data_IF_177384462952
#
_entry.id   IF_177384462952
#
_cell.length_a   1.000
_cell.length_b   1.000
_cell.length_c   1.000
_cell.angle_alpha   90.00
_cell.angle_beta   90.00
_cell.angle_gamma   90.00
#
_symmetry.space_group_name_H-M   'P 1'
#
loop_
_entity.id
_entity.type
_entity.pdbx_description
1 polymer ?
#
# COMPACT_ATOMS: atom_id res chain seq x y z
N UNK A 1 -18.00 7.55 41.21
CA UNK A 1 -16.76 7.60 40.06
C UNK A 1 -16.82 6.39 39.82
N UNK A 2 -16.78 5.18 40.34
CA UNK A 2 -16.23 3.91 40.27
C UNK A 2 -17.16 2.95 39.40
N UNK A 3 -18.46 3.21 38.45
CA UNK A 3 -19.06 2.30 37.46
C UNK A 3 -18.67 2.54 35.90
N UNK A 4 -18.22 3.35 35.55
CA UNK A 4 -18.13 3.63 34.61
C UNK A 4 -16.74 2.61 33.95
N UNK A 5 -15.87 2.27 34.66
CA UNK A 5 -14.85 1.34 34.37
C UNK A 5 -14.99 -0.09 34.00
N UNK A 6 -16.20 -0.68 34.08
CA UNK A 6 -16.54 -1.73 34.01
C UNK A 6 -17.38 -2.04 32.68
N UNK A 7 -17.72 -1.60 31.88
CA UNK A 7 -18.16 -1.51 31.01
C UNK A 7 -17.31 -1.86 29.66
N UNK A 8 -16.24 -1.13 30.11
CA UNK A 8 -15.61 -0.64 28.22
C UNK A 8 -14.24 -2.69 28.50
N UNK A 9 -14.38 -3.65 29.58
CA UNK A 9 -13.48 -4.70 29.29
C UNK A 9 -14.46 -5.54 29.39
N UNK A 10 -15.45 -5.85 28.64
CA UNK A 10 -16.73 -7.22 28.58
C UNK A 10 -17.19 -7.16 27.06
N UNK A 11 -16.40 -5.92 26.34
CA UNK A 11 -16.96 -6.21 24.61
C UNK A 11 -15.82 -6.49 23.97
N UNK A 12 -14.64 -7.16 24.83
CA UNK A 12 -13.57 -7.60 24.23
C UNK A 12 -13.68 -9.45 24.33
N UNK A 13 -14.97 -9.53 24.90
CA UNK A 13 -14.51 -10.88 25.43
C UNK A 13 -15.18 -11.81 24.53
N UNK A 14 -16.32 -11.26 23.25
CA UNK A 14 -16.85 -11.77 22.31
C UNK A 14 -16.63 -11.97 21.04
N UNK A 15 -15.63 -11.92 20.78
CA UNK A 15 -15.00 -12.40 19.64
C UNK A 15 -14.60 -13.91 19.36
N UNK A 16 -15.18 -14.08 19.70
CA UNK A 16 -15.38 -16.22 19.60
C UNK A 16 -15.11 -16.84 18.36
N UNK A 17 -14.69 -17.96 18.60
CA UNK A 17 -14.63 -18.82 17.80
C UNK A 17 -15.01 -19.12 16.77
N UNK A 18 -14.54 -17.99 15.79
CA UNK A 18 -14.51 -18.98 14.00
C UNK A 18 -13.48 -19.55 13.56
N UNK A 19 -14.37 -21.14 13.48
CA UNK A 19 -12.84 -22.25 13.31
C UNK A 19 -12.04 -21.27 11.88
N UNK A 20 -10.80 -21.45 12.32
CA UNK A 20 -10.21 -21.31 11.71
C UNK A 20 -9.57 -22.04 10.84
N UNK A 21 -10.43 -22.33 9.70
CA UNK A 21 -9.42 -22.42 8.36
C UNK A 21 -7.79 -21.94 8.16
N UNK A 22 -7.02 -23.03 8.44
CA UNK A 22 -5.55 -22.47 8.76
C UNK A 22 -5.25 -21.78 7.39
N UNK A 23 -5.41 -20.22 7.82
CA UNK A 23 -5.32 -19.03 6.74
C UNK A 23 -3.79 -19.54 6.42
N UNK A 24 -3.03 -19.45 5.44
CA UNK A 24 -2.12 -19.99 4.99
C UNK A 24 -1.42 -18.87 5.15
N UNK A 25 -0.02 -18.77 5.71
CA UNK A 25 0.52 -17.19 5.89
C UNK A 25 1.78 -17.77 4.85
N UNK A 26 2.40 -16.39 4.61
CA UNK A 26 3.62 -16.25 3.24
C UNK A 26 4.46 -14.81 4.35
N UNK A 27 5.81 -15.18 4.19
CA UNK A 27 6.98 -14.60 4.41
C UNK A 27 7.20 -13.55 2.98
N UNK A 28 7.14 -12.64 2.87
CA UNK A 28 7.40 -11.63 1.71
C UNK A 28 8.64 -10.55 1.81
N UNK A 29 9.38 -10.48 0.57
CA UNK A 29 9.89 -9.34 0.17
C UNK A 29 9.49 -8.88 -0.86
N UNK A 30 9.14 -6.95 -0.57
CA UNK A 30 8.84 -6.09 -1.60
C UNK A 30 9.24 -5.05 -1.77
N UNK A 31 10.20 -4.63 -2.96
CA UNK A 31 10.84 -4.17 -3.48
C UNK A 31 10.09 -2.90 -4.73
N UNK A 32 10.01 -1.40 -4.49
CA UNK A 32 8.96 -0.84 -5.29
C UNK A 32 10.10 0.43 -5.92
N UNK A 33 10.22 0.96 -6.95
CA UNK A 33 11.13 1.79 -8.08
C UNK A 33 9.99 2.47 -8.26
N UNK A 34 9.90 3.71 -8.18
CA UNK A 34 9.22 5.03 -8.35
C UNK A 34 10.10 6.20 -8.82
N UNK A 35 9.92 6.63 -10.60
CA UNK A 35 10.76 7.77 -11.25
C UNK A 35 9.57 8.58 -11.87
N UNK A 36 10.13 9.81 -10.91
CA UNK A 36 9.01 10.84 -11.45
C UNK A 36 10.38 11.75 -12.19
N UNK A 37 9.50 12.29 -13.18
CA UNK A 37 10.30 13.28 -14.19
C UNK A 37 9.11 14.64 -14.31
N UNK A 38 10.03 15.62 -13.82
CA UNK A 38 8.92 16.83 -13.87
C UNK A 38 8.81 17.54 -15.21
N UNK A 39 7.95 17.29 -15.85
CA UNK A 39 7.27 17.93 -17.07
C UNK A 39 6.99 19.39 -16.79
N UNK A 40 6.00 19.58 -15.76
CA UNK A 40 5.69 21.13 -15.91
C UNK A 40 5.81 21.51 -14.06
N UNK A 41 5.59 22.29 -13.70
CA UNK A 41 5.40 23.05 -12.20
C UNK A 41 4.57 22.52 -11.20
N UNK A 42 3.51 21.71 -11.84
CA UNK A 42 2.32 21.08 -10.96
C UNK A 42 2.04 19.55 -11.64
N UNK A 43 3.06 19.45 -12.69
CA UNK A 43 2.69 17.71 -13.10
C UNK A 43 4.04 17.27 -13.63
N UNK A 44 4.13 16.01 -13.20
CA UNK A 44 5.34 14.84 -13.19
C UNK A 44 4.82 13.71 -14.01
N UNK A 45 5.63 13.04 -15.21
CA UNK A 45 5.53 11.79 -15.56
C UNK A 45 6.28 10.98 -14.93
N UNK A 46 5.61 9.43 -14.63
CA UNK A 46 6.14 8.35 -13.64
C UNK A 46 6.31 7.56 -14.37
N UNK A 47 7.33 6.54 -14.13
CA UNK A 47 7.95 4.90 -13.79
C UNK A 47 7.21 4.75 -12.92
N UNK A 48 6.70 3.24 -12.78
CA UNK A 48 6.77 2.62 -11.69
C UNK A 48 7.22 1.27 -11.68
N UNK A 49 8.20 0.52 -11.09
CA UNK A 49 8.44 -1.26 -10.78
C UNK A 49 8.35 -1.28 -9.84
N UNK A 50 8.04 -2.65 -9.93
CA UNK A 50 7.64 -3.34 -8.46
C UNK A 50 8.21 -5.27 -8.55
N UNK A 51 9.21 -5.60 -7.73
CA UNK A 51 9.17 -6.72 -7.17
C UNK A 51 8.73 -7.34 -6.29
N UNK A 52 8.08 -8.68 -6.07
CA UNK A 52 7.61 -9.37 -4.97
C UNK A 52 8.18 -10.58 -4.75
N UNK A 53 9.20 -11.22 -3.89
CA UNK A 53 9.29 -11.94 -3.62
C UNK A 53 8.58 -12.81 -2.49
N UNK A 54 7.76 -14.21 -2.65
CA UNK A 54 7.16 -14.71 -1.73
C UNK A 54 7.44 -16.29 -1.80
N UNK A 55 6.46 -17.24 -1.32
CA UNK A 55 6.57 -18.52 -0.59
C UNK A 55 7.70 -18.84 0.32
N UNK A 56 8.21 -17.85 1.29
CA UNK A 56 8.93 -17.85 2.20
C UNK A 56 10.37 -17.00 1.72
N UNK A 57 9.94 -16.17 0.96
CA UNK A 57 10.90 -15.61 -0.15
C UNK A 57 11.72 -15.99 -1.34
N UNK A 58 11.16 -17.61 -1.04
CA UNK A 58 11.81 -18.49 -2.10
C UNK A 58 12.06 -17.82 -3.63
N UNK A 59 11.26 -17.41 -4.98
CA UNK A 59 11.03 -16.78 -5.83
C UNK A 59 10.15 -15.39 -6.14
N UNK A 60 9.87 -14.71 -6.87
CA UNK A 60 9.40 -13.94 -7.56
C UNK A 60 7.55 -14.13 -7.32
N UNK A 61 7.04 -13.74 -6.96
CA UNK A 61 5.67 -13.98 -6.89
C UNK A 61 4.55 -12.61 -7.81
N UNK A 62 5.38 -12.10 -8.00
CA UNK A 62 4.34 -10.16 -7.97
C UNK A 62 5.39 -9.67 -9.12
N UNK A 63 5.56 -9.47 -9.99
CA UNK A 63 6.21 -8.04 -10.68
C UNK A 63 5.06 -7.08 -11.79
N UNK A 64 5.70 -5.78 -11.49
CA UNK A 64 4.86 -4.87 -12.09
C UNK A 64 5.48 -3.94 -12.56
N UNK A 65 5.02 -3.23 -13.62
CA UNK A 65 5.42 -2.36 -14.52
C UNK A 65 4.46 -1.38 -14.82
N UNK A 66 4.58 -0.14 -14.54
CA UNK A 66 3.61 1.30 -15.02
C UNK A 66 4.29 2.59 -15.25
N UNK A 67 3.22 3.02 -16.13
CA UNK A 67 3.98 5.00 -16.12
C UNK A 67 2.47 5.34 -15.77
N UNK A 68 2.49 6.51 -15.54
CA UNK A 68 1.58 7.14 -15.35
C UNK A 68 1.77 9.00 -15.14
N UNK A 69 1.04 9.46 -14.66
CA UNK A 69 1.33 10.82 -14.66
C UNK A 69 1.09 11.62 -12.80
N UNK A 70 1.40 12.32 -12.20
CA UNK A 70 1.03 13.40 -11.09
C UNK A 70 0.68 14.65 -11.30
N UNK A 71 -1.04 14.58 -11.06
CA UNK A 71 -0.83 16.30 -11.43
C UNK A 71 -1.08 16.66 -9.02
N UNK A 72 -0.50 17.87 -9.16
CA UNK A 72 -0.51 18.87 -7.67
C UNK A 72 -1.40 19.80 -7.91
N UNK A 73 -2.33 19.96 -6.87
CA UNK A 73 -3.27 20.83 -6.62
C UNK A 73 -2.74 22.00 -5.58
N UNK A 74 -1.86 22.42 -5.34
CA UNK A 74 -1.33 22.96 -4.02
C UNK A 74 -0.78 22.11 -3.63
N UNK A 75 -0.77 22.69 -2.05
CA UNK A 75 0.19 21.60 -1.20
C UNK A 75 -0.62 20.72 -0.32
N UNK A 76 -1.77 20.27 -0.44
CA UNK A 76 -2.81 19.35 -0.12
C UNK A 76 -3.40 18.35 -1.20
N UNK A 77 -3.14 18.38 -2.19
CA UNK A 77 -3.97 17.28 -3.07
C UNK A 77 -3.41 17.59 -4.22
N UNK A 78 -2.96 15.83 -4.59
CA UNK A 78 -2.81 15.47 -5.63
C UNK A 78 -3.25 14.29 -6.00
N UNK A 79 -3.49 14.25 -7.60
CA UNK A 79 -3.90 12.62 -7.76
C UNK A 79 -2.77 11.98 -8.75
N UNK A 80 -3.09 10.88 -9.54
CA UNK A 80 -1.42 10.52 -10.01
C UNK A 80 -2.17 8.95 -10.54
N UNK A 81 -3.07 9.35 -11.84
CA UNK A 81 -3.58 8.36 -12.44
C UNK A 81 -2.28 7.60 -13.02
N UNK A 82 -2.31 6.16 -13.08
CA UNK A 82 -1.21 5.22 -13.72
C UNK A 82 -1.88 3.94 -14.43
N UNK A 83 -1.50 3.25 -15.35
CA UNK A 83 -1.78 2.05 -16.11
C UNK A 83 -0.41 1.29 -15.26
N UNK A 84 -1.03 -0.21 -15.36
CA UNK A 84 0.02 -1.15 -14.81
C UNK A 84 0.14 -2.84 -14.99
N UNK A 85 0.95 -2.85 -16.28
CA UNK A 85 0.85 -4.22 -16.37
C UNK A 85 1.65 -5.19 -15.02
N UNK A 86 1.12 -6.08 -14.88
CA UNK A 86 1.21 -6.72 -13.53
C UNK A 86 1.18 -8.42 -13.65
N UNK A 87 2.45 -8.80 -13.92
CA UNK A 87 2.41 -10.42 -13.79
C UNK A 87 2.46 -11.38 -12.17
N UNK A 88 1.65 -12.05 -12.16
CA UNK A 88 1.74 -12.43 -11.01
C UNK A 88 2.14 -14.55 -11.05
N UNK A 89 2.81 -14.64 -9.99
CA UNK A 89 2.78 -16.07 -9.66
C UNK A 89 1.55 -16.99 -8.58
N UNK A 90 0.67 -17.02 -8.48
CA UNK A 90 -0.46 -17.55 -7.42
C UNK A 90 0.31 -18.81 -6.86
N UNK A 91 0.21 -19.86 -7.78
CA UNK A 91 0.71 -20.88 -8.10
C UNK A 91 2.04 -21.55 -8.62
N UNK A 92 2.86 -22.47 -8.16
CA UNK A 92 3.82 -23.01 -9.02
C UNK A 92 2.95 -23.31 -10.43
N UNK A 93 3.67 -22.78 -11.33
CA UNK A 93 3.87 -23.49 -12.83
C UNK A 93 2.56 -22.70 -13.87
N UNK A 94 1.77 -21.78 -12.44
CA UNK A 94 0.31 -21.01 -13.37
C UNK A 94 0.66 -19.51 -13.17
N UNK A 95 0.79 -18.91 -14.24
CA UNK A 95 1.37 -17.57 -14.49
C UNK A 95 -0.31 -16.76 -14.79
N UNK A 96 -0.86 -15.93 -14.38
CA UNK A 96 -1.39 -14.89 -14.29
C UNK A 96 -1.04 -13.69 -14.48
N UNK A 97 -1.53 -12.60 -15.59
CA UNK A 97 -1.36 -11.17 -15.69
C UNK A 97 -2.81 -10.51 -15.81
N UNK A 98 -2.47 -9.38 -15.75
CA UNK A 98 -3.53 -8.35 -14.89
C UNK A 98 -3.25 -7.04 -15.23
N UNK A 99 -4.09 -5.96 -16.19
CA UNK A 99 -3.89 -4.69 -16.62
C UNK A 99 -4.62 -3.98 -15.87
N UNK A 100 -4.04 -3.02 -14.79
CA UNK A 100 -4.59 -2.26 -14.07
C UNK A 100 -4.57 -0.71 -14.25
N UNK A 101 -5.94 -0.02 -14.65
CA UNK A 101 -6.49 1.41 -14.42
C UNK A 101 -6.10 1.59 -12.83
N UNK A 102 -5.36 2.51 -12.73
CA UNK A 102 -5.72 3.42 -10.90
C UNK A 102 -5.35 4.81 -11.20
N UNK A 103 -6.92 5.14 -10.47
CA UNK A 103 -6.86 6.63 -9.79
C UNK A 103 -6.62 6.95 -8.58
N UNK A 104 -5.41 6.88 -8.01
CA UNK A 104 -5.17 7.55 -6.62
C UNK A 104 -5.09 9.20 -6.67
N UNK A 105 -6.02 9.29 -5.47
CA UNK A 105 -6.07 10.62 -5.07
C UNK A 105 -5.49 10.78 -3.60
N UNK A 106 -4.46 11.84 -3.15
CA UNK A 106 -4.23 11.75 -2.07
C UNK A 106 -4.40 13.13 -1.50
N UNK A 107 -4.86 13.37 -0.16
CA UNK A 107 -5.08 14.52 0.39
C UNK A 107 -3.91 14.56 1.54
N UNK A 108 -3.32 16.10 1.82
CA UNK A 108 -2.17 15.87 2.87
C UNK A 108 -2.76 16.81 3.86
N UNK A 109 -2.21 16.93 4.89
CA UNK A 109 -2.19 17.79 6.24
C UNK A 109 -1.15 17.76 6.75
N UNK A 110 -0.90 18.87 7.97
CA UNK A 110 0.11 18.92 8.37
C UNK A 110 -0.51 19.14 9.92
N UNK A 111 -0.43 18.56 10.67
CA UNK A 111 -0.90 19.00 12.50
C UNK A 111 0.34 19.13 13.13
N UNK A 112 0.35 20.43 13.41
CA UNK A 112 1.79 20.41 14.08
C UNK A 112 3.08 19.61 13.92
N UNK A 113 3.79 18.89 13.99
CA UNK A 113 5.18 17.85 14.16
C UNK A 113 4.69 16.71 12.64
N UNK A 114 3.16 16.46 12.94
CA UNK A 114 2.38 15.13 12.16
C UNK A 114 2.32 15.86 10.81
N UNK A 115 2.52 14.81 9.93
CA UNK A 115 1.94 14.80 8.79
C UNK A 115 1.29 13.67 7.79
N UNK A 116 0.08 13.82 8.18
CA UNK A 116 -1.04 13.29 7.20
C UNK A 116 -1.19 13.02 6.19
N UNK A 117 -1.69 11.80 5.21
CA UNK A 117 -2.07 11.79 4.69
C UNK A 117 -3.09 10.93 4.25
N UNK A 118 -4.04 11.17 2.81
CA UNK A 118 -5.20 10.02 2.92
C UNK A 118 -5.27 9.77 1.59
N UNK A 119 -5.07 8.68 1.07
CA UNK A 119 -5.09 7.90 -0.29
C UNK A 119 -6.17 7.44 -0.64
N UNK A 120 -6.79 7.76 -1.20
CA UNK A 120 -8.27 7.30 -1.90
C UNK A 120 -8.13 6.92 -3.19
N UNK A 121 -7.83 5.39 -3.82
CA UNK A 121 -7.60 4.67 -4.92
C UNK A 121 -8.60 3.57 -5.61
N UNK A 122 -8.77 4.46 -6.54
CA UNK A 122 -10.03 3.53 -7.20
C UNK A 122 -9.10 2.39 -8.17
N UNK A 123 -9.38 1.43 -8.87
CA UNK A 123 -8.70 0.70 -9.81
C UNK A 123 -9.81 -0.24 -10.74
N UNK A 124 -9.54 0.14 -11.92
CA UNK A 124 -10.19 -0.76 -12.69
C UNK A 124 -9.21 -1.94 -13.78
N UNK A 125 -9.88 -3.26 -13.28
CA UNK A 125 -9.04 -4.39 -13.66
C UNK A 125 -9.37 -5.48 -14.44
N UNK A 126 -8.15 -6.02 -15.45
CA UNK A 126 -8.80 -6.67 -16.44
C UNK A 126 -8.20 -7.71 -16.30
N UNK A 127 -8.36 -9.53 -16.28
CA UNK A 127 -7.47 -10.16 -15.89
C UNK A 127 -7.53 -10.96 -17.03
N UNK A 128 -6.32 -11.84 -17.26
CA UNK A 128 -6.34 -12.75 -18.77
C UNK A 128 -7.27 -13.70 -19.04
N UNK A 129 -8.08 -13.83 -17.32
CA UNK A 129 -9.35 -15.24 -17.40
C UNK A 129 -10.23 -14.51 -17.94
N UNK A 130 -10.25 -13.19 -18.23
CA UNK A 130 -11.85 -12.58 -19.04
C UNK A 130 -12.65 -11.98 -17.59
N UNK A 131 -12.18 -12.23 -16.08
CA UNK A 131 -12.45 -11.11 -15.23
C UNK A 131 -12.08 -10.15 -15.09
N UNK A 132 -13.44 -9.06 -15.63
CA UNK A 132 -13.18 -7.31 -15.13
C UNK A 132 -14.05 -7.07 -13.70
N UNK A 133 -12.80 -6.51 -12.73
CA UNK A 133 -13.74 -5.91 -11.70
C UNK A 133 -12.95 -4.56 -11.15
N UNK A 134 -13.33 -4.11 -10.07
CA UNK A 134 -13.52 -2.43 -9.47
C UNK A 134 -13.12 -2.61 -8.21
N UNK A 135 -12.27 -2.31 -7.77
CA UNK A 135 -11.68 -1.85 -6.24
C UNK A 135 -11.03 -0.47 -6.20
N UNK A 136 -12.01 -0.70 -4.35
CA UNK A 136 -11.53 1.07 -4.05
C UNK A 136 -10.07 0.59 -2.73
N UNK A 137 -9.54 1.06 -2.45
CA UNK A 137 -8.40 1.36 -1.41
C UNK A 137 -8.68 2.86 -1.10
N UNK A 138 -8.39 2.82 0.65
CA UNK A 138 -8.30 3.87 1.29
C UNK A 138 -7.04 3.54 1.92
N UNK A 139 -6.01 4.39 2.20
CA UNK A 139 -4.69 4.07 2.78
C UNK A 139 -4.85 5.56 3.76
N UNK A 140 -4.91 5.62 5.12
CA UNK A 140 -4.52 6.67 6.18
C UNK A 140 -3.01 6.73 6.47
N UNK A 141 -2.22 7.35 6.78
CA UNK A 141 -0.90 7.52 7.21
C UNK A 141 -0.16 8.58 8.07
N UNK A 142 -0.22 8.19 9.19
CA UNK A 142 0.25 9.28 10.08
C UNK A 142 1.89 9.17 10.05
N UNK A 143 2.88 10.05 9.55
CA UNK A 143 4.50 10.23 9.45
C UNK A 143 4.86 11.36 10.59
N UNK A 144 5.56 11.15 11.65
CA UNK A 144 6.28 12.30 12.42
C UNK A 144 8.12 12.47 12.27
N UNK A 145 8.49 13.51 11.56
CA UNK A 145 10.08 13.61 11.74
C UNK A 145 10.88 13.32 13.03
N UNK A 146 12.09 12.73 12.76
CA UNK A 146 12.48 12.30 14.03
C UNK A 146 14.04 12.38 14.06
N UNK A 147 14.80 12.84 15.26
CA UNK A 147 16.05 13.41 15.37
C UNK A 147 16.45 14.98 15.06
N UNK A 148 17.67 15.43 14.59
CA UNK A 148 17.79 16.16 13.46
C UNK A 148 17.13 16.52 12.26
N UNK A 149 16.52 17.80 11.93
CA UNK A 149 16.32 18.34 10.53
C UNK A 149 17.30 17.66 9.71
N UNK A 150 18.55 17.80 9.99
CA UNK A 150 20.06 17.18 9.24
C UNK A 150 19.51 16.02 9.12
N UNK A 151 19.04 15.02 9.70
CA UNK A 151 18.96 13.56 9.30
C UNK A 151 18.00 13.14 8.72
N UNK A 152 16.88 14.16 8.45
CA UNK A 152 15.86 13.98 7.20
C UNK A 152 15.24 12.87 7.44
N UNK A 153 14.54 11.82 8.44
CA UNK A 153 13.98 10.87 9.02
C UNK A 153 12.79 11.13 8.74
N UNK A 154 12.31 10.17 9.14
CA UNK A 154 11.02 10.17 9.36
C UNK A 154 9.92 8.94 9.70
N UNK A 155 9.81 8.64 10.70
CA UNK A 155 8.96 7.48 11.27
C UNK A 155 7.46 7.13 10.68
N UNK A 156 6.70 6.65 10.22
CA UNK A 156 5.17 6.61 10.25
C UNK A 156 4.40 5.53 10.43
N UNK A 157 3.54 5.39 10.64
CA UNK A 157 2.40 4.18 10.35
C UNK A 157 1.16 4.08 9.39
N UNK A 158 0.68 3.30 9.04
CA UNK A 158 -0.06 3.62 8.15
C UNK A 158 -1.33 1.82 8.05
N UNK A 159 -2.65 2.70 7.66
CA UNK A 159 -3.25 1.69 7.58
C UNK A 159 -4.53 1.89 6.25
N UNK A 160 -4.43 0.29 5.34
CA UNK A 160 -4.90 0.19 4.17
C UNK A 160 -6.11 -0.52 3.97
N UNK A 161 -7.11 -0.27 3.95
CA UNK A 161 -8.30 -0.90 3.58
C UNK A 161 -9.10 -1.41 1.88
N UNK A 162 -8.98 -2.06 1.66
CA UNK A 162 -9.41 -2.97 0.17
C UNK A 162 -10.87 -3.14 0.36
N UNK A 163 -11.64 -2.58 -0.75
CA UNK A 163 -13.15 -3.22 -0.73
C UNK A 163 -13.69 -3.84 -2.52
N UNK A 164 -13.77 -4.38 -2.23
CA UNK A 164 -14.12 -5.35 -3.98
C UNK A 164 -15.10 -5.04 -4.37
N UNK A 165 -16.24 -4.72 -5.57
CA UNK A 165 -17.38 -4.33 -5.91
C UNK A 165 -17.74 -5.98 -6.86
N UNK A 166 -16.78 -6.75 -6.92
CA UNK A 166 -17.10 -7.87 -7.53
C UNK A 166 -17.38 -8.93 -6.17
N UNK A 167 -17.45 -8.53 -5.13
CA UNK A 167 -17.70 -9.72 -4.19
C UNK A 167 -18.54 -8.86 -3.01
N UNK A 168 -18.81 -7.41 -3.43
CA UNK A 168 -19.86 -6.02 -2.96
C UNK A 168 -19.12 -6.37 -0.94
N UNK A 169 -17.82 -6.92 -0.51
CA UNK A 169 -17.21 -6.80 0.57
C UNK A 169 -15.73 -6.32 0.63
N UNK A 170 -15.47 -5.99 1.60
CA UNK A 170 -13.78 -5.69 2.40
C UNK A 170 -13.35 -6.63 2.20
N UNK A 171 -12.16 -6.61 1.76
CA UNK A 171 -11.72 -7.55 1.39
C UNK A 171 -10.48 -8.26 2.21
N UNK A 172 -9.50 -6.61 2.53
CA UNK A 172 -8.42 -7.11 2.96
C UNK A 172 -8.07 -5.53 3.65
N UNK A 173 -7.05 -6.00 4.80
CA UNK A 173 -6.48 -4.88 5.96
C UNK A 173 -5.01 -5.20 5.43
N UNK A 174 -4.11 -4.39 5.44
CA UNK A 174 -2.63 -3.90 5.44
C UNK A 174 -2.33 -2.92 6.44
N UNK A 175 -1.94 -3.05 7.69
CA UNK A 175 -0.80 -2.07 8.40
C UNK A 175 0.26 -1.94 8.06
N UNK A 176 0.77 -1.10 8.31
CA UNK A 176 2.27 -1.22 8.17
C UNK A 176 3.12 0.38 8.88
N UNK A 177 4.29 -0.24 9.24
CA UNK A 177 5.25 1.04 10.39
C UNK A 177 6.64 0.55 9.30
N UNK A 178 6.96 1.54 9.51
CA UNK A 178 8.08 2.34 8.59
C UNK A 178 9.05 3.61 8.49
N UNK A 179 10.00 3.65 8.24
CA UNK A 179 10.90 5.00 7.89
C UNK A 179 10.71 5.48 6.95
N UNK A 180 11.08 7.00 6.63
CA UNK A 180 11.40 7.44 5.30
C UNK A 180 12.25 8.71 5.65
N UNK A 181 13.51 7.96 4.36
CA UNK A 181 15.11 8.58 4.44
C UNK A 181 15.00 9.45 3.52
N UNK A 182 14.79 10.92 3.44
CA UNK A 182 15.04 11.57 2.55
C UNK A 182 17.05 11.98 2.39
N UNK A 183 17.30 10.91 1.09
CA UNK A 183 18.98 12.14 0.94
C UNK A 183 19.10 13.29 0.45
N UNK A 184 18.08 13.48 0.02
CA UNK A 184 18.54 14.92 -1.35
C UNK A 184 17.41 14.80 -2.12
N UNK A 185 17.08 16.04 -2.77
CA UNK A 185 15.93 16.53 -3.68
C UNK A 185 16.00 15.33 -4.48
N UNK A 186 16.58 14.58 -5.11
CA UNK A 186 16.13 13.72 -6.00
C UNK A 186 16.08 11.96 -5.42
N UNK A 187 16.76 11.73 -4.26
CA UNK A 187 16.22 10.14 -3.73
C UNK A 187 16.15 10.33 -2.00
N UNK A 188 14.62 9.76 -2.25
CA UNK A 188 14.17 9.16 -0.95
C UNK A 188 13.64 7.50 -1.07
N UNK A 189 14.16 7.15 0.23
CA UNK A 189 13.87 5.63 0.52
C UNK A 189 13.06 5.94 1.79
N UNK A 190 12.28 4.57 1.80
CA UNK A 190 11.36 3.85 2.20
C UNK A 190 11.72 2.54 2.60
N UNK A 191 11.38 1.74 3.84
CA UNK A 191 11.80 0.53 4.72
C UNK A 191 10.56 0.66 4.98
N UNK A 192 10.11 -0.37 5.24
CA UNK A 192 8.27 -0.79 6.39
C UNK A 192 8.16 -2.32 6.15
N UNK A 193 7.84 -2.58 7.84
CA UNK A 193 7.29 -3.91 7.68
C UNK A 193 5.34 -3.57 7.56
N UNK A 194 5.57 -4.44 6.81
CA UNK A 194 3.90 -4.49 6.29
C UNK A 194 3.40 -6.21 7.18
N UNK A 195 2.25 -5.98 7.94
CA UNK A 195 1.03 -6.91 8.16
C UNK A 195 0.20 -7.20 7.20
N UNK A 196 0.00 -7.94 6.04
CA UNK A 196 -1.65 -8.17 5.63
C UNK A 196 -2.88 -9.15 5.95
N UNK A 197 -4.23 -8.76 5.96
CA UNK A 197 -5.30 -9.96 6.55
C UNK A 197 -5.47 -9.86 5.09
N UNK A 198 -5.82 -10.94 4.85
CA UNK A 198 -7.29 -11.20 3.63
C UNK A 198 -7.96 -12.10 3.56
N UNK A 199 -9.24 -12.66 3.48
CA UNK A 199 -9.88 -13.57 4.01
C UNK A 199 -10.43 -13.95 2.33
N UNK A 200 -9.82 -13.69 1.41
CA UNK A 200 -10.09 -14.30 -0.20
C UNK A 200 -8.91 -14.38 -1.12
N UNK A 201 -7.70 -14.17 -0.58
CA UNK A 201 -6.75 -14.36 -1.38
C UNK A 201 -5.88 -15.50 -0.44
N UNK A 202 -4.87 -16.42 -1.51
CA UNK A 202 -4.52 -17.19 -1.11
C UNK A 202 -2.81 -17.30 -1.35
N UNK A 203 -1.66 -17.00 -0.79
CA UNK A 203 -1.85 -17.22 0.85
C UNK A 203 -2.67 -15.90 1.49
N UNK A 204 -3.47 -15.68 2.44
CA UNK A 204 -4.52 -14.42 3.10
C UNK A 204 -3.70 -13.92 3.31
N UNK A 205 -2.69 -14.26 4.47
CA UNK A 205 -2.18 -13.77 5.57
C UNK A 205 -0.80 -13.05 4.87
N UNK A 206 -0.03 -12.13 4.76
CA UNK A 206 1.04 -11.97 4.77
C UNK A 206 1.85 -10.84 5.78
N UNK A 207 3.15 -11.49 6.10
CA UNK A 207 4.49 -10.95 6.44
C UNK A 207 5.28 -9.86 5.30
N UNK A 208 5.61 -9.00 5.68
CA UNK A 208 6.53 -8.37 4.48
C UNK A 208 7.28 -7.05 5.12
N UNK A 209 8.56 -7.72 4.31
CA UNK A 209 9.86 -6.46 4.70
C UNK A 209 9.38 -5.93 3.54
N UNK A 210 9.61 -4.58 3.20
CA UNK A 210 9.45 -3.56 2.02
C UNK A 210 10.03 -2.79 2.16
N UNK A 211 10.74 -1.98 0.81
CA UNK A 211 11.37 -0.98 0.69
C UNK A 211 10.58 -0.33 -0.52
N UNK A 212 10.73 0.95 -0.79
CA UNK A 212 10.50 1.60 -2.30
C UNK A 212 11.46 2.64 -2.39
N UNK A 213 12.10 2.67 -3.10
CA UNK A 213 12.84 3.94 -3.72
C UNK A 213 12.32 4.92 -4.35
N UNK A 214 12.39 6.22 -4.32
CA UNK A 214 11.61 7.45 -4.87
C UNK A 214 12.57 7.96 -5.52
N UNK A 215 12.94 8.22 -6.94
CA UNK A 215 13.69 9.14 -7.31
C UNK A 215 12.85 10.05 -8.31
N UNK A 216 13.34 11.43 -7.75
CA UNK A 216 13.09 12.26 -8.88
C UNK A 216 13.81 13.46 -9.43
N UNK A 217 13.97 13.39 -10.61
CA UNK A 217 15.03 14.18 -11.79
C UNK A 217 14.93 15.32 -11.41
#
# INVERSE_FOLDING_TARGET
>A
MKRILHIGLLLCALSGLASAQAIQSDNQIWSDVQLAVPVAKNFDFNVLGTLRLGRDISRPVDERFGVGFTFRAGKYFSASPSYLHIEMQPFRGRKVWEERLTVPVTLRFTADKFRLSDRNQFERRFRNNGVKSWRYRNRFQVEHPVGSAKLALSLFVADEVFYDWTIERWVRNRFSVGGIKVFNKHYTQEFYYLRQNDGVSQPGDLNVIGTTLRIRL
#
